data_IF_846780840937
#
_entry.id   IF_846780840937
#
_cell.length_a   1.000
_cell.length_b   1.000
_cell.length_c   1.000
_cell.angle_alpha   90.00
_cell.angle_beta   90.00
_cell.angle_gamma   90.00
#
_symmetry.space_group_name_H-M   'P 1'
#
loop_
_entity.id
_entity.type
_entity.pdbx_description
1 polymer ?
#
# COMPACT_ATOMS: atom_id res chain seq x y z
N UNK A 1 -7.05 -0.75 -14.01
CA UNK A 1 -6.74 -1.67 -12.97
C UNK A 1 -5.89 -1.31 -12.89
N UNK A 2 -5.13 -1.42 -12.06
CA UNK A 2 -3.69 -1.21 -10.89
C UNK A 2 -3.58 -2.55 -10.11
N UNK A 3 -1.95 -2.61 -9.94
CA UNK A 3 -1.48 -3.24 -9.32
C UNK A 3 -1.06 -2.06 -7.88
N UNK A 4 -1.61 -2.58 -7.21
CA UNK A 4 -2.08 -1.82 -5.34
C UNK A 4 -1.03 -3.10 -4.40
N UNK A 5 -0.06 -2.79 -3.92
CA UNK A 5 0.72 -2.93 -2.70
C UNK A 5 0.22 -2.39 -1.73
N UNK A 6 -0.46 -3.34 -0.91
CA UNK A 6 -0.83 -3.15 0.18
C UNK A 6 -0.02 -3.65 1.44
N UNK A 7 0.75 -2.35 2.34
CA UNK A 7 1.54 -2.66 3.11
C UNK A 7 1.25 -2.42 4.43
N UNK A 8 1.13 -3.49 5.47
CA UNK A 8 0.96 -3.78 6.71
C UNK A 8 -0.61 -4.92 6.66
N UNK A 9 -0.31 -5.77 5.56
CA UNK A 9 -1.68 -6.54 4.97
C UNK A 9 -1.98 -7.09 6.10
N UNK A 10 -3.23 -7.38 7.05
CA UNK A 10 -4.01 -8.15 7.69
C UNK A 10 -4.97 -9.57 7.47
N UNK A 11 -4.91 -10.58 8.13
CA UNK A 11 -5.82 -11.28 7.47
C UNK A 11 -7.38 -11.05 8.06
N UNK A 12 -7.42 -9.97 9.54
CA UNK A 12 -8.07 -9.75 10.28
C UNK A 12 -9.76 -8.97 9.29
N UNK A 13 -11.00 -9.19 9.39
CA UNK A 13 -11.77 -8.58 8.39
C UNK A 13 -11.78 -7.13 8.72
N UNK A 14 -11.71 -7.08 10.10
CA UNK A 14 -12.23 -5.77 10.54
C UNK A 14 -11.15 -5.07 10.15
N UNK A 15 -9.84 -5.06 9.80
CA UNK A 15 -8.60 -4.14 9.68
C UNK A 15 -9.13 -3.49 8.61
N UNK A 16 -8.66 -2.35 8.77
CA UNK A 16 -8.86 -1.24 7.48
C UNK A 16 -7.81 -2.08 5.92
N UNK A 17 -6.63 -2.30 6.08
CA UNK A 17 -5.96 -2.98 4.96
C UNK A 17 -6.46 -4.00 4.77
N UNK A 18 -7.26 -4.88 5.26
CA UNK A 18 -8.26 -5.82 4.86
C UNK A 18 -8.95 -5.54 3.98
N UNK A 19 -9.63 -4.82 4.53
CA UNK A 19 -11.17 -4.12 3.92
C UNK A 19 -10.50 -3.50 2.71
N UNK A 20 -9.26 -2.78 2.71
CA UNK A 20 -9.34 -2.45 1.20
C UNK A 20 -8.57 -3.22 0.55
N UNK A 21 -7.95 -4.17 0.90
CA UNK A 21 -7.39 -5.44 0.10
C UNK A 21 -8.76 -5.76 -0.54
N UNK A 22 -10.15 -6.16 -0.47
CA UNK A 22 -11.02 -6.52 -0.66
C UNK A 22 -12.02 -5.57 -1.83
N UNK A 23 -12.26 -4.51 -0.99
CA UNK A 23 -12.42 -3.39 -1.77
C UNK A 23 -11.52 -3.53 -3.08
N UNK A 24 -10.29 -2.97 -3.31
CA UNK A 24 -9.40 -3.07 -4.24
C UNK A 24 -9.75 -3.94 -5.38
N UNK A 25 -10.06 -5.51 -5.07
CA UNK A 25 -10.77 -6.78 -5.82
C UNK A 25 -11.79 -6.41 -6.18
N UNK A 26 -12.78 -5.44 -5.80
CA UNK A 26 -14.49 -5.50 -5.87
C UNK A 26 -14.39 -4.68 -7.12
N UNK A 27 -13.19 -3.29 -7.08
CA UNK A 27 -13.11 -2.37 -8.15
C UNK A 27 -12.28 -2.98 -9.20
N UNK A 28 -11.53 -4.04 -9.81
CA UNK A 28 -10.97 -4.65 -10.67
C UNK A 28 -9.70 -4.20 -10.35
N UNK A 29 -9.21 -3.63 -8.96
CA UNK A 29 -7.70 -3.56 -8.63
C UNK A 29 -7.20 -4.86 -8.50
N UNK A 30 -5.69 -5.24 -8.68
CA UNK A 30 -4.82 -5.91 -8.56
C UNK A 30 -4.32 -5.72 -7.16
N UNK A 31 -4.71 -6.23 -5.76
CA UNK A 31 -4.03 -6.11 -4.53
C UNK A 31 -3.19 -7.24 -4.17
N UNK A 32 -1.69 -6.97 -4.00
CA UNK A 32 -0.68 -7.25 -3.43
C UNK A 32 -0.27 -7.34 -2.07
N UNK A 33 -0.45 -7.99 -1.37
CA UNK A 33 -0.88 -7.77 0.56
C UNK A 33 0.84 -7.60 1.02
N UNK A 34 1.70 -7.25 1.79
CA UNK A 34 2.82 -7.30 2.31
C UNK A 34 2.70 -6.98 3.88
N UNK A 35 3.01 -8.46 4.22
CA UNK A 35 3.18 -8.74 5.49
C UNK A 35 3.64 -9.61 5.98
N UNK A 36 4.60 -10.00 7.06
CA UNK A 36 6.14 -10.90 7.71
C UNK A 36 5.31 -11.86 7.67
N UNK A 37 3.66 -12.54 7.95
CA UNK A 37 3.78 -13.86 8.93
C UNK A 37 2.61 -14.83 8.36
N UNK A 38 1.88 -14.05 7.10
CA UNK A 38 1.14 -15.17 6.70
C UNK A 38 1.77 -14.79 4.77
N UNK A 39 0.43 -16.43 4.10
CA UNK A 39 1.24 -16.88 2.84
C UNK A 39 0.07 -15.85 1.94
N UNK A 40 -0.90 -16.08 2.24
CA UNK A 40 -2.21 -15.35 1.68
C UNK A 40 -3.28 -14.82 2.78
N UNK A 41 -3.79 -13.54 2.25
CA UNK A 41 -5.09 -12.95 2.84
C UNK A 41 -5.50 -12.64 1.96
N UNK A 42 -7.08 -13.04 2.04
CA UNK A 42 -8.38 -12.84 1.18
C UNK A 42 -8.23 -13.87 -0.06
N UNK A 43 -7.49 -14.63 -0.36
CA UNK A 43 -7.23 -15.46 -1.31
C UNK A 43 -5.90 -14.85 -2.08
N UNK A 44 -5.30 -13.77 -1.26
CA UNK A 44 -3.90 -12.87 -2.56
C UNK A 44 -2.83 -13.56 -1.95
N UNK A 45 -1.45 -14.17 -2.45
CA UNK A 45 -0.72 -14.19 -1.86
C UNK A 45 0.16 -12.93 -2.01
N UNK A 46 0.31 -13.29 -0.70
CA UNK A 46 1.54 -12.30 0.49
C UNK A 46 2.86 -12.39 0.08
N UNK A 47 3.42 -11.19 -0.15
CA UNK A 47 4.48 -11.17 0.09
C UNK A 47 5.28 -10.50 1.04
N UNK A 48 6.39 -10.78 1.39
CA UNK A 48 7.14 -10.53 3.04
C UNK A 48 7.93 -9.55 2.46
N UNK A 49 8.42 -9.29 1.13
CA UNK A 49 9.74 -7.78 0.91
C UNK A 49 9.02 -7.20 -0.20
N UNK A 50 8.81 -6.15 -0.23
CA UNK A 50 8.17 -5.26 -1.92
C UNK A 50 9.43 -5.76 -2.53
N UNK A 51 10.46 -6.24 -2.08
CA UNK A 51 11.28 -7.05 -3.76
C UNK A 51 11.18 -8.27 -3.98
N UNK A 52 10.59 -8.87 -3.42
CA UNK A 52 9.88 -10.54 -3.97
C UNK A 52 8.57 -9.91 -4.97
N UNK A 53 8.45 -9.12 -5.22
CA UNK A 53 6.99 -8.87 -5.68
C UNK A 53 7.34 -8.56 -7.23
N UNK A 54 6.65 -10.07 -7.82
CA UNK A 54 7.23 -9.53 -9.39
C UNK A 54 6.30 -8.63 -10.50
N UNK A 55 5.62 -8.55 -9.67
CA UNK A 55 4.64 -7.38 -10.99
C UNK A 55 4.79 -6.18 -10.59
N UNK A 56 4.92 -4.80 -11.88
CA UNK A 56 5.21 -3.56 -11.66
C UNK A 56 4.09 -3.03 -10.97
N UNK A 57 4.11 -2.02 -9.63
CA UNK A 57 3.60 -1.74 -8.95
C UNK A 57 3.04 -0.62 -9.38
N UNK A 58 1.61 -0.22 -9.57
CA UNK A 58 1.40 1.28 -9.92
C UNK A 58 0.80 1.84 -8.13
N UNK A 59 0.57 1.44 -7.03
CA UNK A 59 0.53 2.36 -5.98
C UNK A 59 0.69 1.69 -5.01
N UNK A 60 1.00 1.97 -3.80
CA UNK A 60 1.16 1.74 -2.57
C UNK A 60 0.07 2.64 -1.75
N UNK A 61 -0.77 1.56 -1.06
CA UNK A 61 -0.99 2.12 0.47
C UNK A 61 -0.75 1.73 1.05
N UNK A 62 -0.38 1.88 2.41
CA UNK A 62 0.40 2.21 3.36
C UNK A 62 -0.32 1.83 4.51
N UNK A 63 -0.42 0.93 5.36
CA UNK A 63 -1.16 1.03 6.63
C UNK A 63 -0.15 0.33 7.53
N UNK A 64 0.71 0.91 7.86
CA UNK A 64 1.86 1.06 9.20
C UNK A 64 2.27 2.41 9.37
N UNK A 65 2.10 2.31 10.79
CA UNK A 65 1.89 3.81 11.49
C UNK A 65 3.90 4.19 10.94
N UNK A 66 4.15 6.08 11.42
CA UNK A 66 5.37 6.69 11.00
C UNK A 66 6.53 5.55 11.74
N UNK A 67 6.31 5.13 12.80
CA UNK A 67 7.38 4.51 13.69
C UNK A 67 8.14 3.21 13.03
N UNK A 68 7.43 2.68 12.36
CA UNK A 68 7.68 1.01 11.76
C UNK A 68 7.77 1.28 9.93
N UNK A 69 7.87 3.03 9.45
CA UNK A 69 8.05 3.11 7.93
C UNK A 69 9.15 3.13 7.79
N UNK A 70 10.43 3.27 8.30
CA UNK A 70 12.04 3.47 8.09
C UNK A 70 12.74 2.39 7.40
N UNK A 71 12.06 1.14 7.84
CA UNK A 71 12.78 -0.13 7.58
C UNK A 71 12.31 0.23 5.62
N UNK A 72 10.89 0.42 5.24
CA UNK A 72 10.28 0.50 4.05
C UNK A 72 10.70 1.71 2.78
N UNK A 73 10.89 2.79 3.46
CA UNK A 73 10.93 3.45 2.61
C UNK A 73 12.00 3.76 1.50
N UNK A 74 13.08 3.36 1.16
CA UNK A 74 14.18 3.35 0.72
C UNK A 74 13.86 1.27 -0.15
N UNK A 75 12.81 1.03 -0.12
CA UNK A 75 12.07 -0.29 -0.57
C UNK A 75 10.50 0.53 -1.45
N UNK A 76 10.22 1.16 -1.14
CA UNK A 76 9.46 1.89 -2.20
C UNK A 76 9.96 2.72 -2.79
N UNK A 77 11.27 3.60 -2.77
CA UNK A 77 11.73 4.33 -3.80
C UNK A 77 12.37 3.21 -5.02
N UNK A 78 12.98 2.90 -4.88
CA UNK A 78 13.78 1.11 -5.19
C UNK A 78 12.25 0.72 -6.45
N UNK A 79 10.97 0.80 -5.74
CA UNK A 79 10.02 -0.33 -6.67
C UNK A 79 9.46 0.85 -7.54
N UNK A 80 9.56 2.20 -7.14
CA UNK A 80 9.13 3.26 -8.04
C UNK A 80 7.83 3.32 -8.54
N UNK A 81 6.48 3.23 -7.45
CA UNK A 81 4.98 3.31 -7.76
C UNK A 81 5.01 4.93 -8.10
N UNK A 82 3.69 4.85 -9.10
CA UNK A 82 3.37 5.91 -9.71
C UNK A 82 3.03 7.11 -8.44
N UNK A 83 2.82 6.48 -6.87
CA UNK A 83 2.21 6.96 -5.64
C UNK A 83 2.53 6.16 -4.55
N UNK A 84 2.22 6.95 -3.52
CA UNK A 84 2.18 6.29 -2.32
C UNK A 84 1.13 6.86 -1.14
N UNK A 85 0.01 6.57 -1.05
CA UNK A 85 -1.05 6.50 -0.42
C UNK A 85 -1.11 6.15 1.35
N UNK A 86 -0.65 7.69 1.79
CA UNK A 86 -0.54 7.74 3.37
C UNK A 86 -2.11 7.77 3.63
N UNK A 87 -2.27 6.56 4.43
CA UNK A 87 -4.03 6.58 4.69
C UNK A 87 -3.58 7.00 6.36
N UNK A 88 -4.82 7.14 6.81
CA UNK A 88 -5.11 7.97 8.03
C UNK A 88 -4.42 7.18 8.92
N UNK A 89 -3.77 8.25 10.02
CA UNK A 89 -2.66 7.53 10.88
C UNK A 89 -1.35 6.84 10.60
N UNK A 90 -1.06 7.04 9.59
CA UNK A 90 0.60 7.00 8.81
C UNK A 90 1.13 7.83 8.22
N UNK A 91 0.70 9.04 8.51
CA UNK A 91 0.92 10.40 7.82
C UNK A 91 2.62 10.30 8.14
N UNK A 92 3.49 10.90 7.54
CA UNK A 92 4.61 10.83 7.85
C UNK A 92 5.96 11.65 6.81
N UNK A 93 5.26 12.80 7.58
CA UNK A 93 5.97 14.38 6.31
C UNK A 93 7.00 14.31 6.70
N UNK A 94 8.14 13.65 7.33
CA UNK A 94 9.37 13.52 7.34
C UNK A 94 10.24 12.83 6.24
N UNK A 95 9.43 12.22 5.48
CA UNK A 95 9.87 11.33 4.36
C UNK A 95 9.07 11.79 2.63
N UNK A 96 8.44 12.82 2.90
CA UNK A 96 7.47 13.60 1.88
C UNK A 96 8.41 13.77 0.83
N UNK A 97 9.58 14.71 1.17
CA UNK A 97 10.03 15.09 0.13
C UNK A 97 10.83 13.87 -0.36
N UNK A 98 11.58 13.00 0.04
CA UNK A 98 12.55 12.29 -0.72
C UNK A 98 11.62 11.23 -1.09
N UNK A 99 10.45 11.19 -1.15
CA UNK A 99 9.24 10.58 -2.05
C UNK A 99 9.21 11.27 -2.84
N UNK A 100 9.21 12.57 -3.23
CA UNK A 100 8.57 13.70 -4.17
C UNK A 100 9.58 14.09 -4.79
N UNK A 101 11.08 13.97 -4.57
CA UNK A 101 12.57 13.76 -5.42
C UNK A 101 12.91 12.51 -6.39
N UNK A 102 12.34 11.43 -5.78
CA UNK A 102 12.36 9.84 -6.35
C UNK A 102 10.93 9.77 -7.87
N UNK A 103 10.21 11.01 -7.53
CA UNK A 103 9.17 11.04 -8.88
C UNK A 103 8.28 10.33 -8.47
N UNK A 104 7.73 10.25 -6.82
CA UNK A 104 6.95 9.70 -6.39
C UNK A 104 5.62 10.53 -5.66
N UNK A 105 4.17 10.46 -6.35
CA UNK A 105 3.33 11.20 -5.60
C UNK A 105 2.60 10.33 -4.51
N UNK A 106 3.02 12.27 -3.66
CA UNK A 106 2.37 11.21 -2.09
C UNK A 106 0.72 12.10 -1.93
N UNK A 107 0.04 10.94 -1.76
CA UNK A 107 -1.28 11.11 -1.06
C UNK A 107 -1.31 11.33 0.27
N UNK A 108 -2.29 11.89 0.93
CA UNK A 108 -2.59 11.61 2.18
C UNK A 108 -4.30 11.56 1.79
N UNK A 109 -4.65 9.95 2.23
CA UNK A 109 -6.27 10.04 2.10
C UNK A 109 -6.50 8.89 2.67
N UNK A 110 -7.80 8.10 2.76
CA UNK A 110 -8.06 6.98 2.86
C UNK A 110 -8.36 6.13 1.64
N UNK A 111 -7.49 5.10 0.99
CA UNK A 111 -8.04 4.44 0.38
C UNK A 111 -9.96 3.74 -0.46
N UNK A 112 -10.10 3.32 0.93
CA UNK A 112 -11.51 3.24 0.86
C UNK A 112 -12.29 4.38 0.47
N UNK A 113 -12.37 5.51 0.91
CA UNK A 113 -13.08 6.89 0.55
C UNK A 113 -12.49 6.76 -0.76
N UNK A 114 -11.28 7.08 -1.35
CA UNK A 114 -10.91 7.28 -2.61
C UNK A 114 -11.81 6.38 -3.92
N UNK A 115 -11.90 5.00 -3.23
CA UNK A 115 -12.86 3.60 -4.13
C UNK A 115 -13.90 4.04 -4.16
N UNK A 116 -14.82 4.26 -3.31
CA UNK A 116 -16.09 4.57 -2.95
C UNK A 116 -16.50 5.79 -3.17
N UNK A 117 -15.85 6.92 -3.89
CA UNK A 117 -16.23 8.68 -4.42
C UNK A 117 -15.62 8.55 -5.73
N UNK A 118 -15.01 7.35 -6.16
CA UNK A 118 -14.57 7.21 -7.87
C UNK A 118 -13.47 8.21 -7.91
N UNK A 119 -12.84 8.80 -6.46
CA UNK A 119 -11.05 9.29 -6.96
C UNK A 119 -10.50 9.02 -7.16
N UNK A 120 -10.21 7.20 -6.66
CA UNK A 120 -8.73 6.60 -6.51
C UNK A 120 -8.37 6.70 -8.16
#
# INVERSE_FOLDING_TARGET
MENVAVIGASPKPDRYSNKAIRLLSEYNHNPVPIAPKHEQIEGEKVYRSLKDIPEKIDTVTLYLGQARQDPIISDIIELAPKRVIFNPGTENKAVYKQLKEADIEVVEACTLVLLKTNRY
#
